data_IF_508112345117
#
_entry.id   IF_508112345117
#
_cell.length_a   1.000
_cell.length_b   1.000
_cell.length_c   1.000
_cell.angle_alpha   90.00
_cell.angle_beta   90.00
_cell.angle_gamma   90.00
#
_symmetry.space_group_name_H-M   'P 1'
#
loop_
_entity.id
_entity.type
_entity.pdbx_description
1 polymer ?
#
# COMPACT_ATOMS: atom_id res chain seq x y z
N UNK A 1 -9.05 -8.85 -14.93
CA UNK A 1 -9.91 -7.23 -13.92
C UNK A 1 -10.43 -7.40 -13.38
N UNK A 2 -10.85 -8.80 -12.92
CA UNK A 2 -12.15 -9.40 -11.43
C UNK A 2 -11.50 -8.89 -10.30
N UNK A 3 -9.79 -9.34 -10.32
CA UNK A 3 -8.68 -9.36 -8.99
C UNK A 3 -8.40 -7.91 -8.31
N UNK A 4 -8.69 -6.53 -9.29
CA UNK A 4 -8.42 -5.40 -8.58
C UNK A 4 -10.10 -4.77 -7.86
N UNK A 5 -10.61 -5.20 -8.93
CA UNK A 5 -12.07 -4.91 -8.64
C UNK A 5 -12.49 -5.40 -7.49
N UNK A 6 -12.15 -6.39 -7.00
CA UNK A 6 -12.22 -6.91 -5.28
C UNK A 6 -11.30 -6.91 -4.59
N UNK A 7 -10.27 -6.19 -4.83
CA UNK A 7 -9.32 -5.63 -4.05
C UNK A 7 -9.75 -4.36 -3.67
N UNK A 8 -10.14 -3.52 -4.35
CA UNK A 8 -10.96 -2.23 -3.64
C UNK A 8 -11.91 -2.14 -3.11
N UNK A 9 -12.86 -3.64 -3.65
CA UNK A 9 -14.59 -3.41 -2.51
C UNK A 9 -13.98 -4.17 -1.15
N UNK A 10 -12.73 -4.88 -1.32
CA UNK A 10 -12.22 -5.62 0.02
C UNK A 10 -11.67 -4.79 0.72
N UNK A 11 -11.18 -3.92 0.64
CA UNK A 11 -10.61 -2.67 1.25
C UNK A 11 -11.47 -1.63 1.57
N UNK A 12 -12.23 -1.00 0.94
CA UNK A 12 -13.22 -0.27 1.12
C UNK A 12 -14.32 -1.13 2.58
N UNK A 13 -14.36 -2.17 1.95
CA UNK A 13 -15.50 -2.87 3.11
C UNK A 13 -14.74 -2.74 4.19
N UNK A 14 -13.14 -2.92 4.43
CA UNK A 14 -12.53 -3.23 5.65
C UNK A 14 -12.29 -1.70 6.54
N UNK A 15 -12.48 -0.58 5.77
CA UNK A 15 -12.86 0.25 6.45
C UNK A 15 -14.28 0.59 7.27
N UNK A 16 -15.32 -0.21 6.59
CA UNK A 16 -16.48 -0.20 6.90
C UNK A 16 -16.71 -0.40 8.39
N UNK A 17 -15.64 -1.70 8.49
CA UNK A 17 -16.01 -2.38 9.77
C UNK A 17 -16.12 -2.40 10.89
N UNK A 18 -16.19 -2.22 12.09
CA UNK A 18 -16.61 -1.70 13.52
C UNK A 18 -14.97 -2.12 14.36
N UNK A 19 -14.48 -3.05 13.79
CA UNK A 19 -12.96 -3.14 14.72
C UNK A 19 -12.30 -1.88 14.12
N UNK A 20 -11.39 -1.21 15.32
CA UNK A 20 -10.73 -0.62 14.92
C UNK A 20 -9.29 -0.82 14.34
N UNK A 21 -8.54 -2.01 14.48
CA UNK A 21 -7.72 -3.12 13.81
C UNK A 21 -8.20 -3.82 12.42
N UNK A 22 -9.37 -4.09 12.36
CA UNK A 22 -9.77 -4.20 10.55
C UNK A 22 -9.74 -2.91 9.90
N UNK A 23 -10.15 -1.77 10.28
CA UNK A 23 -10.17 -0.50 10.06
C UNK A 23 -8.74 0.08 9.68
N UNK A 24 -7.74 -0.31 10.37
CA UNK A 24 -6.71 0.39 10.16
C UNK A 24 -6.10 -0.68 8.84
N UNK A 25 -6.04 -2.04 8.93
CA UNK A 25 -5.86 -3.17 7.78
C UNK A 25 -6.37 -2.58 6.42
N UNK A 26 -7.53 -2.38 6.70
CA UNK A 26 -8.25 -1.20 5.01
C UNK A 26 -7.07 -0.39 4.77
N UNK A 27 -7.11 0.76 5.52
CA UNK A 27 -5.96 2.08 5.63
C UNK A 27 -4.84 1.37 4.79
N UNK A 28 -4.22 0.99 5.64
CA UNK A 28 -2.88 0.23 5.16
C UNK A 28 -2.76 -0.20 3.49
N UNK A 29 -3.43 -0.97 3.24
CA UNK A 29 -3.53 -1.92 2.09
C UNK A 29 -4.20 -0.71 1.03
N UNK A 30 -4.55 0.45 1.58
CA UNK A 30 -5.46 1.43 0.48
C UNK A 30 -4.36 2.21 -0.11
N UNK A 31 -3.28 2.65 1.04
CA UNK A 31 -2.81 3.65 1.17
C UNK A 31 -1.41 2.98 0.31
N UNK A 32 -0.86 1.52 0.55
CA UNK A 32 0.02 0.80 -0.18
C UNK A 32 0.11 0.36 -1.53
N UNK A 33 -1.35 0.67 -1.60
CA UNK A 33 -2.13 0.36 -3.38
C UNK A 33 -2.00 1.68 -4.10
N UNK A 34 -2.09 2.69 -3.35
CA UNK A 34 -2.09 4.09 -3.76
C UNK A 34 -0.50 4.36 -4.17
N UNK A 35 0.38 3.92 -3.12
CA UNK A 35 2.03 4.55 -3.06
C UNK A 35 2.17 3.58 -4.28
N UNK A 36 2.14 2.28 -4.57
CA UNK A 36 2.03 1.48 -5.21
C UNK A 36 2.40 2.32 -6.91
N UNK A 37 0.93 1.93 -7.14
CA UNK A 37 0.12 2.68 -8.51
C UNK A 37 0.85 4.22 -8.98
N UNK A 38 1.14 4.86 -7.85
CA UNK A 38 1.94 6.36 -8.21
C UNK A 38 3.21 5.92 -8.36
N UNK A 39 4.14 5.17 -7.25
CA UNK A 39 5.45 4.43 -7.87
C UNK A 39 6.04 3.74 -9.46
N UNK A 40 4.72 2.89 -9.76
CA UNK A 40 4.89 2.10 -11.20
C UNK A 40 4.27 2.83 -12.26
N UNK A 41 3.50 3.96 -12.07
CA UNK A 41 3.35 4.99 -13.09
C UNK A 41 4.94 5.97 -13.18
N UNK A 42 4.92 5.99 -12.34
CA UNK A 42 6.56 7.19 -12.18
C UNK A 42 7.20 6.40 -13.30
N UNK A 43 7.99 5.11 -12.66
CA UNK A 43 9.19 4.09 -12.93
C UNK A 43 8.80 3.90 -14.29
N UNK A 44 7.70 3.46 -14.90
CA UNK A 44 7.10 3.45 -16.36
C UNK A 44 7.77 4.82 -17.53
N UNK A 45 7.44 5.81 -16.88
CA UNK A 45 8.18 7.11 -17.56
C UNK A 45 9.44 7.33 -17.21
N UNK A 46 10.47 7.04 -16.06
CA UNK A 46 11.23 6.98 -15.52
C UNK A 46 12.40 6.63 -16.43
N UNK A 47 11.79 5.14 -16.64
CA UNK A 47 12.77 4.27 -17.48
C UNK A 47 12.88 4.86 -18.94
N UNK A 48 12.00 5.44 -19.69
CA UNK A 48 12.22 6.05 -20.52
C UNK A 48 13.10 7.26 -20.69
N UNK A 49 13.52 7.97 -20.03
CA UNK A 49 14.22 9.07 -19.35
C UNK A 49 15.67 9.11 -19.22
N UNK A 50 16.13 7.46 -18.76
CA UNK A 50 17.15 7.23 -18.36
C UNK A 50 17.71 7.90 -17.32
N UNK A 51 17.09 8.03 -15.95
CA UNK A 51 17.17 9.09 -14.99
C UNK A 51 18.03 8.11 -13.91
N UNK A 52 18.81 7.62 -13.44
CA UNK A 52 18.98 6.39 -12.46
C UNK A 52 19.30 6.63 -11.46
N UNK A 53 19.18 7.85 -10.54
CA UNK A 53 18.88 8.88 -9.67
C UNK A 53 17.57 8.20 -9.28
N UNK A 54 16.50 8.91 -10.00
CA UNK A 54 14.89 8.61 -10.21
C UNK A 54 14.59 6.96 -9.77
N UNK A 55 14.86 6.75 -10.20
CA UNK A 55 14.64 5.01 -10.61
C UNK A 55 15.36 3.88 -9.40
N UNK A 56 16.41 4.69 -8.56
CA UNK A 56 16.65 3.92 -7.15
C UNK A 56 15.88 4.74 -6.12
N UNK A 57 15.48 5.82 -6.44
CA UNK A 57 14.49 6.70 -5.30
C UNK A 57 13.03 5.66 -5.32
N UNK A 58 12.63 5.50 -6.47
CA UNK A 58 11.44 4.97 -6.93
C UNK A 58 11.59 3.46 -6.51
N UNK A 59 12.18 2.73 -6.33
CA UNK A 59 12.16 1.48 -5.89
C UNK A 59 12.56 1.70 -4.55
N UNK A 60 13.09 2.13 -3.64
CA UNK A 60 12.92 2.64 -1.73
C UNK A 60 11.25 2.61 -1.85
N UNK A 61 10.39 3.26 -2.52
CA UNK A 61 9.29 3.84 -2.65
C UNK A 61 8.49 2.27 -2.51
N UNK A 62 8.64 1.75 -3.82
CA UNK A 62 8.26 0.61 -3.97
C UNK A 62 8.74 -0.91 -2.76
N UNK A 63 9.86 -0.49 -2.41
CA UNK A 63 9.98 -1.12 -0.76
C UNK A 63 9.03 -1.09 -0.07
N UNK A 64 8.93 0.62 0.42
CA UNK A 64 7.73 0.82 1.74
C UNK A 64 6.90 0.27 0.99
N UNK A 65 5.83 0.55 0.02
CA UNK A 65 4.68 0.13 -0.25
C UNK A 65 4.02 -1.27 0.03
N UNK A 66 5.78 -2.36 -0.22
CA UNK A 66 5.46 -3.47 -0.02
C UNK A 66 5.31 -3.87 1.40
N UNK A 67 6.10 -3.10 2.04
CA UNK A 67 5.98 -3.18 3.67
C UNK A 67 4.95 -2.59 3.82
N UNK A 68 4.35 -1.76 3.74
CA UNK A 68 2.39 -1.52 3.99
C UNK A 68 1.79 -2.29 3.45
N UNK A 69 2.30 -3.19 2.62
CA UNK A 69 1.39 -3.98 1.83
C UNK A 69 1.12 -5.45 3.25
N UNK A 70 2.55 -5.53 3.49
CA UNK A 70 2.35 -6.61 4.63
C UNK A 70 1.59 -6.28 5.83
N UNK A 71 1.63 -4.75 6.43
CA UNK A 71 1.32 -4.54 8.03
C UNK A 71 -0.51 -4.42 6.91
N UNK A 72 -0.78 -4.27 6.47
CA UNK A 72 -2.36 -4.18 5.85
C UNK A 72 -2.79 -5.54 5.36
N UNK A 73 -2.19 -6.65 5.39
CA UNK A 73 -2.58 -7.98 5.17
C UNK A 73 -2.48 -8.65 6.99
N UNK A 74 -1.24 -8.78 7.31
CA UNK A 74 -0.90 -9.06 8.83
C UNK A 74 -1.24 -8.43 10.31
N UNK A 75 -1.11 -7.14 9.79
CA UNK A 75 -1.03 -5.92 10.90
C UNK A 75 -0.85 -6.58 12.14
N UNK A 76 0.96 -7.23 12.14
CA UNK A 76 1.98 -6.80 13.18
C UNK A 76 1.20 -6.10 14.62
N UNK A 77 1.20 -6.84 16.05
CA UNK A 77 0.90 -6.55 17.13
C UNK A 77 1.58 -5.29 17.43
N UNK A 78 3.10 -4.94 17.15
CA UNK A 78 3.36 -3.96 17.77
C UNK A 78 2.76 -2.65 16.74
N UNK A 79 2.41 -2.85 15.54
CA UNK A 79 1.85 -1.90 15.14
C UNK A 79 0.53 -1.86 15.35
N UNK A 80 -0.34 -2.89 15.67
CA UNK A 80 -1.66 -2.40 16.63
C UNK A 80 -1.32 -1.52 17.83
N UNK A 81 -0.38 -1.82 18.81
CA UNK A 81 0.03 -1.45 19.31
C UNK A 81 0.47 0.54 19.84
N UNK A 82 0.76 0.29 18.11
CA UNK A 82 0.95 1.93 17.73
C UNK A 82 -0.14 3.05 17.39
N UNK A 83 -0.76 2.28 16.89
CA UNK A 83 -2.15 3.25 16.02
C UNK A 83 -3.46 2.89 17.31
N UNK A 84 -3.36 1.65 17.70
CA UNK A 84 -4.94 1.37 18.49
C UNK A 84 -4.11 1.36 19.55
N UNK A 85 -4.20 2.18 21.07
CA UNK A 85 -4.18 1.86 21.86
C UNK A 85 -5.16 1.52 23.12
#
# INVERSE_FOLDING_TARGET
>A
MSAFVSFMIFACKLLKSNGAEIKLKGKFLIVAFVTYTICAFIHSFAFFLQYPVIIVIIRVFLMISAVEFYFGWILPDFVKKWFIK
#
